data_IF_552944085884
#
_entry.id   IF_552944085884
#
_cell.length_a   1.000
_cell.length_b   1.000
_cell.length_c   1.000
_cell.angle_alpha   90.00
_cell.angle_beta   90.00
_cell.angle_gamma   90.00
#
_symmetry.space_group_name_H-M   'P 1'
#
loop_
_entity.id
_entity.type
_entity.pdbx_description
1 polymer ?
#
# COMPACT_ATOMS: atom_id res chain seq x y z
N UNK A 1 -22.08 14.88 0.17
CA UNK A 1 -20.99 13.60 1.06
C UNK A 1 -21.89 12.57 1.29
N UNK A 2 -22.30 11.26 0.53
CA UNK A 2 -23.16 10.04 1.28
C UNK A 2 -22.58 9.44 2.10
N UNK A 3 -22.74 9.18 3.21
CA UNK A 3 -22.08 8.20 4.62
C UNK A 3 -21.72 6.51 3.11
N UNK A 4 -20.76 5.76 3.79
CA UNK A 4 -20.80 4.24 3.30
C UNK A 4 -20.54 3.93 2.31
N UNK A 5 -19.95 4.81 1.63
CA UNK A 5 -19.15 4.18 0.54
C UNK A 5 -19.46 3.33 -0.25
N UNK A 6 -21.12 3.37 -0.72
CA UNK A 6 -21.36 1.96 -0.96
C UNK A 6 -22.00 2.01 -2.89
N UNK A 7 -21.28 2.89 -3.30
CA UNK A 7 -20.79 2.15 -4.74
C UNK A 7 -19.53 1.45 -5.14
N UNK A 8 -19.62 0.75 -6.25
CA UNK A 8 -18.54 0.40 -6.27
C UNK A 8 -17.41 0.57 -6.76
N UNK A 9 -16.38 0.33 -6.28
CA UNK A 9 -15.08 0.75 -6.22
C UNK A 9 -14.78 0.61 -7.24
N UNK A 10 -13.88 1.84 -8.07
CA UNK A 10 -13.40 2.05 -9.02
C UNK A 10 -12.01 1.76 -9.40
N UNK A 11 -11.66 0.66 -10.96
CA UNK A 11 -10.19 0.07 -10.30
C UNK A 11 -9.86 0.97 -11.84
N UNK A 12 -8.57 1.40 -11.34
CA UNK A 12 -7.81 2.41 -12.13
C UNK A 12 -7.11 1.09 -12.59
N UNK A 13 -6.61 0.94 -14.39
CA UNK A 13 -6.04 0.17 -15.08
C UNK A 13 -4.62 0.57 -15.14
N UNK A 14 -3.66 -0.02 -14.74
CA UNK A 14 -2.08 -0.10 -14.81
C UNK A 14 -1.56 0.30 -16.25
N UNK A 15 -1.05 1.23 -16.55
CA UNK A 15 -0.50 1.04 -17.91
C UNK A 15 0.69 0.25 -18.74
N UNK A 16 0.43 -0.67 -18.49
CA UNK A 16 1.70 -2.18 -17.68
C UNK A 16 2.21 -2.37 -19.45
N UNK A 17 2.10 -1.21 -20.65
CA UNK A 17 2.66 -1.58 -21.58
C UNK A 17 3.70 -0.42 -21.34
N UNK A 18 3.92 0.54 -21.21
CA UNK A 18 4.57 1.26 -21.10
C UNK A 18 6.28 1.31 -19.97
N UNK A 19 7.23 1.72 -20.94
CA UNK A 19 8.81 0.92 -20.26
C UNK A 19 8.58 1.63 -19.04
N UNK A 20 7.96 2.20 -18.16
CA UNK A 20 8.26 3.26 -17.15
C UNK A 20 7.39 2.00 -16.40
N UNK A 21 6.49 1.12 -16.25
CA UNK A 21 5.73 0.34 -15.76
C UNK A 21 6.80 -1.06 -15.41
N UNK A 22 8.50 -1.14 -15.95
CA UNK A 22 9.07 -2.31 -15.74
C UNK A 22 10.01 -1.19 -15.06
N UNK A 23 10.18 0.32 -14.49
CA UNK A 23 11.03 0.76 -13.91
C UNK A 23 10.99 0.36 -11.90
N UNK A 24 12.22 -0.07 -11.63
CA UNK A 24 11.75 -0.38 -10.47
C UNK A 24 11.84 0.57 -9.67
N UNK A 25 12.14 1.84 -9.68
CA UNK A 25 12.08 2.80 -8.68
C UNK A 25 10.97 3.41 -8.52
N UNK A 26 10.34 3.40 -9.54
CA UNK A 26 8.58 3.88 -9.82
C UNK A 26 7.73 2.86 -9.30
N UNK A 27 7.93 1.59 -8.95
CA UNK A 27 7.67 0.35 -8.07
C UNK A 27 7.48 0.52 -7.03
N UNK A 28 8.67 1.12 -6.48
CA UNK A 28 8.83 1.46 -5.12
C UNK A 28 8.35 2.57 -4.27
N UNK A 29 8.41 3.29 -5.70
CA UNK A 29 7.77 4.71 -5.00
C UNK A 29 6.33 4.82 -4.95
N UNK A 30 5.65 3.46 -5.68
CA UNK A 30 3.78 3.33 -6.03
C UNK A 30 3.90 2.79 -4.80
N UNK A 31 4.82 1.63 -3.83
CA UNK A 31 4.21 0.84 -3.18
C UNK A 31 4.39 1.56 -1.67
N UNK A 32 5.86 2.60 -1.77
CA UNK A 32 5.44 3.50 -0.62
C UNK A 32 3.92 4.52 -0.40
N UNK A 33 3.88 4.92 -1.50
CA UNK A 33 2.31 5.34 -1.31
C UNK A 33 1.11 4.88 -1.39
N UNK A 34 0.96 3.37 -1.37
CA UNK A 34 0.01 2.38 -1.22
C UNK A 34 0.19 2.31 0.32
N UNK A 35 1.83 1.84 0.84
CA UNK A 35 1.61 1.84 1.85
C UNK A 35 1.35 2.66 3.21
N UNK A 36 1.57 3.95 2.48
CA UNK A 36 1.44 5.48 3.06
C UNK A 36 -0.17 5.05 3.80
N UNK A 37 -0.90 4.77 2.58
CA UNK A 37 -2.19 5.28 2.20
C UNK A 37 -2.76 3.96 3.34
N UNK A 38 -3.06 2.58 3.04
CA UNK A 38 -2.60 1.68 4.38
C UNK A 38 -2.27 1.84 5.88
N UNK A 39 -1.63 2.54 6.07
CA UNK A 39 -1.16 2.98 7.38
C UNK A 39 -2.00 4.26 7.72
N UNK A 40 -2.62 5.38 7.11
CA UNK A 40 -3.52 6.19 7.36
C UNK A 40 -5.00 5.53 7.26
N UNK A 41 -5.17 5.12 6.24
CA UNK A 41 -6.56 4.43 6.00
C UNK A 41 -7.11 3.34 7.24
N UNK A 42 -6.51 2.33 6.98
CA UNK A 42 -7.06 1.42 8.35
C UNK A 42 -8.29 0.93 8.07
N UNK A 43 -8.85 0.82 6.71
CA UNK A 43 -10.22 0.66 6.93
C UNK A 43 -10.40 -0.91 6.36
N UNK A 44 -9.36 -1.57 5.99
CA UNK A 44 -9.30 -2.98 5.76
C UNK A 44 -8.54 -3.78 6.80
N UNK A 45 -7.87 -3.14 7.76
CA UNK A 45 -7.59 -3.89 9.02
C UNK A 45 -7.70 -5.61 9.32
N UNK A 46 -8.69 -5.65 9.28
CA UNK A 46 -9.58 -7.16 10.10
C UNK A 46 -9.79 -7.78 8.52
N UNK A 47 -9.40 -7.68 7.32
CA UNK A 47 -9.46 -7.92 6.29
C UNK A 47 -8.34 -8.44 5.24
N UNK A 48 -7.17 -7.41 5.73
CA UNK A 48 -5.82 -7.75 4.65
C UNK A 48 -4.83 -8.24 5.93
N UNK A 49 -4.08 -9.43 5.09
CA UNK A 49 -3.06 -10.17 5.43
C UNK A 49 -2.08 -9.71 5.67
N UNK A 50 -1.59 -8.79 5.21
CA UNK A 50 -0.39 -7.67 5.13
C UNK A 50 -0.09 -6.35 6.18
N UNK A 51 -1.23 -6.30 6.77
CA UNK A 51 -1.21 -4.87 7.88
C UNK A 51 -0.51 -5.50 8.92
N UNK A 52 -0.43 -6.44 9.49
CA UNK A 52 0.72 -7.53 10.84
C UNK A 52 2.16 -6.89 10.67
N UNK A 53 2.90 -7.55 9.11
CA UNK A 53 3.72 -6.93 8.36
C UNK A 53 4.10 -5.75 8.48
N UNK A 54 3.25 -5.04 7.84
CA UNK A 54 3.17 -3.54 7.34
C UNK A 54 3.60 -2.75 8.79
N UNK A 55 3.11 -2.61 9.84
CA UNK A 55 2.72 -2.28 10.81
C UNK A 55 3.76 -2.39 12.10
N UNK A 56 4.35 -3.65 12.25
CA UNK A 56 5.33 -4.12 12.57
C UNK A 56 6.95 -3.10 12.02
N UNK A 57 6.62 -3.46 10.62
CA UNK A 57 8.06 -2.46 10.04
C UNK A 57 7.50 -0.88 10.35
N UNK A 58 6.61 -0.25 10.57
CA UNK A 58 6.89 0.73 11.32
C UNK A 58 6.92 1.38 12.04
N UNK A 59 6.49 0.41 13.01
CA UNK A 59 6.74 0.53 14.63
C UNK A 59 8.14 0.57 15.23
N UNK A 60 8.47 -0.11 14.42
CA UNK A 60 10.08 -0.67 14.69
C UNK A 60 10.90 0.93 13.95
N UNK A 61 10.19 1.20 12.99
CA UNK A 61 10.85 2.72 12.25
C UNK A 61 11.35 3.39 13.44
N UNK A 62 11.98 4.76 13.13
CA UNK A 62 12.66 5.67 13.75
C UNK A 62 11.27 6.99 14.21
N UNK A 63 10.20 7.31 12.68
CA UNK A 63 9.68 8.04 12.86
C UNK A 63 8.07 7.90 13.36
N UNK A 64 7.89 6.09 13.43
CA UNK A 64 6.40 5.72 13.32
C UNK A 64 5.66 5.85 11.89
N UNK A 65 6.32 5.86 11.20
CA UNK A 65 5.61 6.66 9.96
C UNK A 65 6.95 5.65 8.79
N UNK A 66 5.85 5.42 7.30
CA UNK A 66 6.25 4.34 5.98
C UNK A 66 7.66 4.94 5.74
N UNK A 67 7.92 6.35 5.87
CA UNK A 67 9.36 7.20 5.61
C UNK A 67 10.68 6.41 6.68
N UNK A 68 10.51 6.04 7.34
CA UNK A 68 11.25 5.78 8.05
C UNK A 68 11.88 3.73 7.80
N UNK A 69 10.66 3.32 7.02
CA UNK A 69 11.05 1.59 6.73
C UNK A 69 11.79 1.27 5.41
N UNK A 70 12.95 0.68 5.93
CA UNK A 70 13.69 0.30 4.73
C UNK A 70 12.93 -0.01 2.97
N UNK A 71 13.15 0.34 2.28
CA UNK A 71 12.95 -0.27 0.81
C UNK A 71 12.64 -1.73 0.59
N UNK A 72 13.67 -2.19 0.95
CA UNK A 72 14.05 -3.33 0.60
C UNK A 72 13.16 -4.68 1.97
N UNK A 73 12.84 -3.73 2.81
CA UNK A 73 11.72 -4.69 3.65
C UNK A 73 10.62 -4.20 3.34
N UNK A 74 10.02 -3.58 2.41
CA UNK A 74 8.62 -3.83 1.81
C UNK A 74 7.92 -4.88 0.95
N UNK A 75 9.35 -5.87 0.39
CA UNK A 75 9.10 -6.90 -0.14
C UNK A 75 8.66 -8.06 1.16
N UNK A 76 8.61 -8.05 2.68
CA UNK A 76 7.82 -8.28 3.48
C UNK A 76 6.71 -8.26 3.57
N UNK A 77 6.64 -7.29 3.23
CA UNK A 77 4.83 -7.18 2.93
C UNK A 77 3.81 -7.53 1.68
N UNK A 78 4.54 -7.30 0.53
CA UNK A 78 4.09 -7.72 -0.78
C UNK A 78 3.53 -9.23 -0.53
N UNK A 79 4.19 -10.07 0.22
CA UNK A 79 3.66 -11.78 0.46
C UNK A 79 1.98 -11.60 0.77
N UNK A 80 1.63 -11.03 1.34
CA UNK A 80 0.50 -11.20 1.74
C UNK A 80 -0.84 -9.87 1.34
N UNK A 81 0.07 -9.15 0.27
CA UNK A 81 -1.21 -8.00 -0.45
C UNK A 81 -1.73 -8.48 -1.46
N UNK A 82 -2.83 -7.28 -1.74
CA UNK A 82 -4.02 -7.82 -2.19
C UNK A 82 -4.09 -7.07 -3.33
N UNK A 83 -3.63 -5.98 -3.27
CA UNK A 83 -3.89 -5.00 -4.59
C UNK A 83 -5.32 -4.44 -4.87
N UNK A 84 -5.35 -4.09 -3.77
CA UNK A 84 -7.03 -4.06 -3.20
C UNK A 84 -7.68 -2.83 -3.98
N UNK A 85 -6.87 -1.64 -3.75
CA UNK A 85 -7.25 -0.45 -4.37
C UNK A 85 -8.65 0.33 -3.46
N UNK A 86 -8.68 -0.50 -2.48
CA UNK A 86 -10.24 -0.51 -1.59
C UNK A 86 -9.78 1.67 -1.10
N UNK A 87 -8.28 1.83 -0.75
CA UNK A 87 -8.04 2.79 0.04
C UNK A 87 -6.88 4.25 -1.19
N UNK A 88 -7.67 5.05 -1.09
CA UNK A 88 -7.10 6.24 -1.69
C UNK A 88 -6.78 7.25 -1.75
#
# INVERSE_FOLDING_TARGET
MKEGSLEAPTRHPLDWKTEEFYNEESCSDEMERIFDICHGCRRCVSLCGSFPTLFDLIDEGETGEIDSVDKKDYWKVVDQCYLCDVCY
#
